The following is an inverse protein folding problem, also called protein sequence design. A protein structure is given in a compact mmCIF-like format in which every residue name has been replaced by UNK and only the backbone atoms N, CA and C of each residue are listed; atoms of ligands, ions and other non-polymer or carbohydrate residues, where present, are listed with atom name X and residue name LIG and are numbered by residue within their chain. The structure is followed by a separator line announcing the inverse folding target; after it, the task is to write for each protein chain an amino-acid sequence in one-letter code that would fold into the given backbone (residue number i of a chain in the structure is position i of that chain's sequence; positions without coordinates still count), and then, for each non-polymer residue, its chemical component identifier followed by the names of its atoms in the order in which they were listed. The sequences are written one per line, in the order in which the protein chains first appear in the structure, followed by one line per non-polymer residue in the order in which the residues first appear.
data_IF_639366131529
#
_entry.id   IF_639366131529
#
_cell.length_a   1.000
_cell.length_b   1.000
_cell.length_c   1.000
_cell.angle_alpha   90.00
_cell.angle_beta   90.00
_cell.angle_gamma   90.00
#
_symmetry.space_group_name_H-M   'P 1'
#
loop_
_entity.id
_entity.type
_entity.pdbx_description
1 polymer ?
#
# COMPACT_ATOMS: atom_id res chain seq x y z
N UNK A 1 23.40 -26.89 11.10
CA UNK A 1 22.00 -25.60 10.31
C UNK A 1 21.03 -26.33 10.91
N UNK A 2 20.20 -26.99 10.65
CA UNK A 2 18.90 -26.96 11.71
C UNK A 2 19.03 -26.65 13.48
N UNK A 3 20.29 -26.81 14.04
CA UNK A 3 20.35 -25.93 15.83
C UNK A 3 20.57 -24.55 15.54
N UNK A 4 20.91 -23.76 14.15
CA UNK A 4 21.02 -22.46 14.34
C UNK A 4 19.24 -21.90 14.00
N UNK A 5 18.75 -22.91 13.14
CA UNK A 5 17.30 -22.45 12.37
C UNK A 5 16.48 -22.82 14.17
N UNK A 6 16.85 -23.63 14.42
CA UNK A 6 15.59 -23.54 15.68
C UNK A 6 15.93 -22.83 16.68
N UNK A 7 17.19 -22.71 16.94
CA UNK A 7 17.41 -20.87 17.64
C UNK A 7 17.02 -19.90 17.44
N UNK A 8 16.47 -19.61 16.05
CA UNK A 8 16.87 -18.16 15.57
C UNK A 8 14.69 -18.41 15.55
N UNK A 9 14.21 -19.60 15.49
CA UNK A 9 12.79 -19.67 15.78
C UNK A 9 12.36 -19.73 16.66
N UNK A 10 13.16 -19.92 17.58
CA UNK A 10 12.96 -19.79 19.33
C UNK A 10 13.01 -18.62 19.69
N UNK A 11 13.78 -17.61 18.99
CA UNK A 11 13.58 -16.12 19.34
C UNK A 11 12.56 -15.60 18.85
N UNK A 12 12.64 -15.48 17.52
CA UNK A 12 11.21 -14.43 16.88
C UNK A 12 9.98 -15.24 16.71
N UNK A 13 9.65 -16.33 16.88
CA UNK A 13 8.28 -16.79 17.08
C UNK A 13 7.65 -16.13 18.31
N UNK A 14 7.83 -15.65 19.47
CA UNK A 14 8.22 -14.50 20.18
C UNK A 14 7.12 -13.44 19.36
N UNK A 15 7.87 -12.90 18.38
CA UNK A 15 7.28 -11.75 17.59
C UNK A 15 6.65 -12.24 15.92
N UNK A 16 6.38 -13.28 15.59
CA UNK A 16 5.59 -13.33 14.72
C UNK A 16 4.38 -13.12 14.11
N UNK A 17 3.79 -12.83 15.53
CA UNK A 17 2.32 -11.74 15.04
C UNK A 17 2.29 -9.87 14.42
N UNK A 18 3.91 -10.11 15.11
CA UNK A 18 3.86 -8.50 14.68
C UNK A 18 4.83 -8.11 12.95
N UNK A 19 4.97 -9.16 12.35
CA UNK A 19 5.68 -9.22 10.88
C UNK A 19 4.51 -8.78 9.39
N UNK A 20 3.46 -9.05 9.79
CA UNK A 20 2.22 -8.69 9.01
C UNK A 20 2.15 -6.87 9.16
N UNK A 21 1.99 -6.63 10.76
CA UNK A 21 2.01 -5.22 11.07
C UNK A 21 2.93 -4.45 10.71
N UNK A 22 3.90 -5.01 10.42
CA UNK A 22 5.50 -4.42 10.36
C UNK A 22 5.22 -3.76 8.48
N UNK A 23 4.55 -4.80 7.46
CA UNK A 23 4.09 -4.60 6.04
C UNK A 23 3.35 -3.76 6.01
N UNK A 24 1.77 -3.98 7.22
CA UNK A 24 0.71 -3.04 7.19
C UNK A 24 0.78 -1.79 7.52
N UNK A 25 1.84 -1.62 8.52
CA UNK A 25 1.95 0.13 8.62
C UNK A 25 2.65 0.68 7.66
N UNK A 26 3.88 -0.30 6.85
CA UNK A 26 5.05 0.38 6.47
C UNK A 26 3.82 0.59 4.96
N UNK A 27 2.79 0.02 4.62
CA UNK A 27 1.92 0.03 3.16
C UNK A 27 1.28 1.23 4.23
N UNK A 28 0.14 1.14 4.98
CA UNK A 28 -0.73 2.32 4.84
C UNK A 28 -0.03 3.85 5.64
N UNK A 29 0.70 4.12 6.45
CA UNK A 29 1.58 5.20 6.14
C UNK A 29 2.14 5.92 5.23
N UNK A 30 2.92 5.10 4.50
CA UNK A 30 3.45 5.28 3.03
C UNK A 30 2.06 6.04 2.28
N UNK A 31 0.87 5.32 1.51
CA UNK A 31 0.18 5.51 1.03
C UNK A 31 -0.93 7.06 2.02
N UNK A 32 -0.91 7.20 3.25
CA UNK A 32 -1.48 7.98 3.97
C UNK A 32 -0.32 9.68 3.73
N UNK A 33 0.50 9.06 3.52
CA UNK A 33 1.84 10.36 3.23
C UNK A 33 1.81 10.79 1.68
N UNK A 34 1.72 9.81 0.82
CA UNK A 34 1.65 10.05 -0.72
C UNK A 34 0.27 10.78 -1.13
N UNK A 35 -0.96 10.35 -0.12
CA UNK A 35 -2.46 11.44 -0.60
C UNK A 35 -2.11 12.77 0.09
N UNK A 36 -1.88 12.69 1.46
CA UNK A 36 -1.01 13.84 2.06
C UNK A 36 -0.50 14.80 1.60
N UNK A 37 1.21 14.87 1.10
CA UNK A 37 1.72 15.11 0.64
C UNK A 37 1.29 16.31 -0.87
N UNK A 38 -0.11 15.84 -1.28
CA UNK A 38 -1.12 16.08 -2.51
C UNK A 38 -2.26 17.46 -1.92
N UNK A 39 -1.78 17.55 -1.05
CA UNK A 39 -2.58 18.62 0.02
C UNK A 39 -1.78 20.39 -0.55
N UNK A 40 -2.25 21.02 -0.52
CA UNK A 40 -4.18 21.62 -0.09
C UNK A 40 -4.88 21.37 -1.36
N UNK A 41 -6.33 20.49 -1.68
CA UNK A 41 -7.26 20.47 -2.48
C UNK A 41 -7.65 21.56 -3.26
N UNK A 42 -7.97 21.55 -4.32
CA UNK A 42 -7.48 20.49 -5.43
C UNK A 42 -5.47 20.54 -5.51
N UNK A 43 -5.10 19.20 -5.75
CA UNK A 43 -3.92 18.97 -6.36
C UNK A 43 -3.33 20.17 -7.36
N UNK A 44 -2.55 20.86 -7.10
CA UNK A 44 -2.02 21.50 -8.00
C UNK A 44 -1.07 20.75 -8.89
N UNK A 45 -0.28 19.86 -8.16
CA UNK A 45 0.55 19.39 -8.99
C UNK A 45 -0.22 17.88 -10.26
N UNK A 46 -0.99 17.95 -9.57
CA UNK A 46 -1.65 16.77 -10.57
C UNK A 46 -2.46 17.43 -11.78
N UNK A 47 -3.17 18.41 -11.62
CA UNK A 47 -3.72 19.36 -12.30
C UNK A 47 -2.66 19.40 -13.65
N UNK A 48 -1.68 20.46 -13.33
CA UNK A 48 -0.66 20.86 -14.25
C UNK A 48 0.59 19.54 -14.56
N UNK A 49 0.58 18.93 -13.87
CA UNK A 49 1.46 17.80 -14.98
C UNK A 49 0.67 16.66 -15.83
N UNK A 50 -0.45 16.38 -15.17
CA UNK A 50 -1.09 15.23 -15.33
C UNK A 50 -2.60 15.49 -16.70
N UNK A 51 -3.10 16.71 -16.56
CA UNK A 51 -3.93 17.48 -16.73
C UNK A 51 -5.24 17.37 -16.11
N UNK A 52 -5.48 16.99 -15.05
CA UNK A 52 -6.89 15.81 -14.58
C UNK A 52 -7.43 17.34 -14.43
N UNK A 53 -8.88 17.00 -13.94
CA UNK A 53 -9.85 18.05 -13.59
C UNK A 53 -9.27 17.92 -11.85
N UNK A 54 -9.92 19.32 -11.55
CA UNK A 54 -9.89 19.38 -10.02
C UNK A 54 -10.53 18.71 -9.01
N UNK A 55 -11.65 17.52 -9.74
CA UNK A 55 -12.34 16.87 -8.92
C UNK A 55 -11.71 15.80 -9.24
N UNK A 56 -11.43 14.87 -10.36
CA UNK A 56 -9.85 14.14 -10.05
C UNK A 56 -8.75 14.05 -9.19
N UNK A 57 -8.41 15.27 -9.67
CA UNK A 57 -7.28 15.37 -8.77
C UNK A 57 -7.14 14.93 -7.18
N UNK A 58 -8.79 15.88 -6.74
CA UNK A 58 -9.07 15.42 -5.23
C UNK A 58 -9.27 13.90 -4.78
N UNK A 59 -9.91 13.37 -5.65
CA UNK A 59 -10.11 11.89 -5.42
C UNK A 59 -9.11 10.71 -5.09
N UNK A 60 -7.87 11.34 -6.04
CA UNK A 60 -6.58 10.36 -6.12
C UNK A 60 -6.10 10.87 -4.96
N UNK A 61 -6.25 11.99 -4.28
CA UNK A 61 -5.38 12.43 -3.26
C UNK A 61 -6.04 11.86 -2.25
N UNK A 62 -7.41 11.87 -2.18
CA UNK A 62 -8.69 11.36 -0.59
C UNK A 62 -8.24 9.98 -0.89
N UNK A 63 -8.69 8.95 -2.27
CA UNK A 63 -8.72 7.67 -2.23
C UNK A 63 -6.88 7.12 -1.63
N UNK A 64 -6.12 7.85 -2.04
CA UNK A 64 -4.70 7.07 -1.37
C UNK A 64 -4.67 7.11 -0.09
N UNK A 65 -4.90 8.20 0.67
CA UNK A 65 -4.76 8.38 2.62
C UNK A 65 -6.16 7.49 2.77
N UNK A 66 -7.07 7.27 2.21
CA UNK A 66 -8.02 6.42 2.43
C UNK A 66 -7.80 4.98 2.69
N UNK A 67 -7.14 4.78 1.71
CA UNK A 67 -6.18 3.11 1.36
C UNK A 67 -5.15 2.93 2.65
N UNK A 68 -4.45 3.98 2.65
CA UNK A 68 -3.61 3.77 3.81
C UNK A 68 -4.26 3.59 5.30
N UNK A 69 -5.46 4.33 5.42
CA UNK A 69 -6.03 4.24 6.92
C UNK A 69 -7.21 2.80 6.90
N UNK A 70 -7.72 2.55 5.57
CA UNK A 70 -8.52 1.32 5.44
C UNK A 70 -7.80 0.13 5.82
N UNK A 71 -6.34 -0.01 5.17
CA UNK A 71 -5.28 -1.07 5.60
C UNK A 71 -4.90 -1.13 6.67
N UNK A 72 -4.89 -0.07 7.62
CA UNK A 72 -4.52 -0.41 9.25
C UNK A 72 -5.83 -0.93 9.71
N UNK A 73 -6.87 0.16 9.51
CA UNK A 73 -8.16 -0.10 10.82
C UNK A 73 -8.53 -1.82 10.33
N UNK A 74 -8.53 -2.23 9.16
CA UNK A 74 -9.05 -3.74 8.74
C UNK A 74 -8.17 -4.91 9.67
N UNK A 75 -6.88 -4.31 9.91
CA UNK A 75 -5.96 -4.88 10.49
C UNK A 75 -6.29 -5.05 12.12
N UNK A 76 -6.98 -3.91 12.90
CA UNK A 76 -7.06 -4.04 14.27
C UNK A 76 -8.12 -5.22 14.57
N UNK A 77 -8.78 -5.30 13.38
CA UNK A 77 -10.35 -6.07 13.40
C UNK A 77 -10.27 -7.58 13.39
N UNK A 78 -10.16 -7.91 14.39
CA UNK A 78 -9.78 -9.58 14.52
C UNK A 78 -10.88 -10.48 14.08
N UNK A 79 -12.14 -10.12 12.87
CA UNK A 79 -13.24 -11.02 12.56
C UNK A 79 -13.24 -10.68 10.85
N UNK A 80 -14.15 -11.56 10.23
CA UNK A 80 -14.63 -11.57 8.80
C UNK A 80 -14.33 -10.19 8.55
N UNK A 81 -15.29 -9.19 9.34
CA UNK A 81 -15.48 -8.06 8.65
C UNK A 81 -14.25 -7.44 8.53
N UNK A 82 -12.95 -7.37 9.56
CA UNK A 82 -11.80 -6.80 9.31
C UNK A 82 -10.93 -7.51 8.23
N UNK A 83 -11.28 -8.71 7.73
CA UNK A 83 -10.43 -9.41 6.80
C UNK A 83 -10.61 -9.49 5.35
N UNK A 84 -12.52 -8.36 5.28
CA UNK A 84 -12.89 -7.84 3.91
C UNK A 84 -12.49 -6.24 3.88
N UNK A 85 -12.28 -5.85 4.88
CA UNK A 85 -11.80 -4.47 4.99
C UNK A 85 -10.40 -4.33 4.82
N UNK A 86 -9.57 -4.88 5.27
CA UNK A 86 -8.31 -5.50 4.57
C UNK A 86 -7.76 -5.47 3.18
N UNK A 87 -8.74 -6.82 2.78
CA UNK A 87 -8.99 -7.20 1.16
C UNK A 87 -8.81 -5.77 0.36
N UNK A 88 -10.09 -5.14 0.53
CA UNK A 88 -10.48 -4.08 0.32
C UNK A 88 -9.50 -2.69 -0.15
N UNK A 89 -8.82 -2.49 1.24
CA UNK A 89 -7.56 -2.06 1.21
C UNK A 89 -6.55 -2.41 0.06
N UNK A 90 -6.17 -3.45 0.07
CA UNK A 90 -4.75 -3.95 -0.89
C UNK A 90 -6.07 -3.88 -2.36
N UNK A 91 -7.01 -3.63 -2.59
CA UNK A 91 -7.66 -3.71 -3.86
C UNK A 91 -7.49 -2.09 -4.08
N UNK A 92 -7.79 -1.17 -3.40
CA UNK A 92 -7.61 0.21 -3.28
C UNK A 92 -6.40 0.43 -3.94
N UNK A 93 -5.05 0.03 -3.27
CA UNK A 93 -3.73 -0.04 -3.43
C UNK A 93 -3.45 -0.59 -4.52
N UNK A 94 -4.04 -1.93 -5.00
CA UNK A 94 -3.37 -2.02 -6.49
C UNK A 94 -4.17 -1.21 -7.53
N UNK A 95 -5.16 -1.33 -7.49
CA UNK A 95 -5.88 0.01 -8.25
C UNK A 95 -5.19 1.23 -8.41
N UNK A 96 -4.89 2.02 -7.01
CA UNK A 96 -4.70 3.13 -7.80
C UNK A 96 -2.41 3.13 -8.05
N UNK A 97 -2.13 1.93 -8.01
CA UNK A 97 -1.13 1.51 -8.37
C UNK A 97 -1.28 1.54 -9.71
N UNK A 98 -2.00 0.64 -10.33
CA UNK A 98 -2.15 0.46 -11.65
C UNK A 98 -2.03 1.81 -12.69
N UNK A 99 -2.58 2.87 -12.22
CA UNK A 99 -2.89 4.01 -12.68
C UNK A 99 -1.62 5.25 -12.93
N UNK A 100 -0.97 4.99 -11.54
CA UNK A 100 -0.04 5.31 -10.91
C UNK A 100 1.39 4.28 -11.73
N UNK A 101 1.33 3.47 -12.36
CA UNK A 101 2.27 3.00 -13.53
C UNK A 101 1.81 3.28 -14.65
N UNK A 102 0.43 3.28 -15.38
CA UNK A 102 0.30 3.59 -16.39
C UNK A 102 -0.01 4.84 -16.74
N UNK A 103 0.15 6.12 -16.17
CA UNK A 103 -0.11 7.56 -15.78
C UNK A 103 1.50 8.44 -15.93
N UNK A 104 1.76 7.86 -14.94
CA UNK A 104 3.34 8.63 -14.50
C UNK A 104 4.56 8.01 -14.60
N UNK A 105 4.56 6.40 -14.58
CA UNK A 105 5.65 5.96 -14.73
C UNK A 105 5.80 4.63 -15.64
N UNK A 106 5.40 5.07 -17.01
CA UNK A 106 5.06 3.90 -18.19
C UNK A 106 6.04 3.62 -18.42
N UNK A 107 7.31 4.24 -19.04
CA UNK A 107 8.79 3.99 -19.13
C UNK A 107 8.97 2.58 -18.39
N UNK A 108 9.09 3.09 -16.97
CA UNK A 108 9.59 2.00 -16.05
C UNK A 108 9.08 0.61 -16.35
N UNK A 109 7.92 -0.33 -17.24
CA UNK A 109 7.77 -1.56 -17.67
C UNK A 109 9.01 -1.97 -18.06
N UNK A 110 9.76 -1.63 -18.93
CA UNK A 110 11.11 -1.63 -19.79
C UNK A 110 12.50 -1.40 -19.41
N UNK A 111 12.40 -1.16 -17.99
CA UNK A 111 13.34 -0.94 -17.25
C UNK A 111 13.98 -1.31 -15.74
N UNK A 112 14.77 -1.52 -15.47
CA UNK A 112 14.95 -2.13 -13.99
C UNK A 112 14.52 -0.99 -12.92
N UNK A 113 14.71 0.37 -13.15
CA UNK A 113 13.27 1.42 -12.47
C UNK A 113 12.18 0.67 -11.88
N UNK A 114 11.43 -0.26 -12.76
CA UNK A 114 10.31 -1.12 -12.03
C UNK A 114 10.14 -1.26 -10.59
N UNK A 115 11.63 -2.29 -10.67
CA UNK A 115 11.99 -3.54 -9.59
C UNK A 115 13.07 -2.81 -8.26
N UNK A 116 13.75 -1.46 -8.75
CA UNK A 116 13.95 -0.57 -8.03
C UNK A 116 13.83 0.74 -7.04
N UNK A 117 12.64 0.85 -7.98
CA UNK A 117 11.55 1.75 -6.99
C UNK A 117 11.18 1.28 -6.16
N UNK A 118 10.33 1.91 -4.91
CA UNK A 118 9.29 2.06 -3.94
C UNK A 118 7.79 1.46 -4.43
N UNK A 119 7.75 1.93 -5.69
CA UNK A 119 6.15 1.92 -6.14
C UNK A 119 5.65 0.43 -6.55
N UNK A 120 7.14 -0.79 -6.75
CA UNK A 120 6.10 -1.68 -7.02
C UNK A 120 6.21 -2.35 -5.58
N UNK A 121 6.67 -1.90 -4.54
CA UNK A 121 6.44 -2.96 -3.82
C UNK A 121 5.54 -2.36 -2.92
N UNK A 122 4.87 -1.72 -3.12
CA UNK A 122 3.87 -0.69 -2.22
C UNK A 122 2.78 -1.80 -3.15
N UNK A 123 2.62 -2.14 -4.40
CA UNK A 123 1.64 -2.82 -5.33
C UNK A 123 1.79 -3.97 -4.61
N UNK A 124 2.94 -4.81 -4.88
CA UNK A 124 3.15 -5.93 -4.38
C UNK A 124 2.67 -6.28 -3.03
N UNK A 125 2.72 -5.70 -2.05
CA UNK A 125 2.59 -5.39 -0.83
C UNK A 125 0.78 -5.16 -0.58
N UNK A 126 0.00 -4.40 -1.68
CA UNK A 126 -1.33 -4.62 -2.15
C UNK A 126 -2.25 -5.78 -2.37
N UNK A 127 -0.89 -6.38 -2.84
CA UNK A 127 -1.46 -7.54 -3.78
C UNK A 127 -1.67 -8.46 -3.03
N UNK A 128 -0.70 -8.44 -1.58
CA UNK A 128 -0.44 -9.70 -0.40
C UNK A 128 -1.12 -9.20 0.09
N UNK A 129 -2.14 -8.21 0.78
CA UNK A 129 -3.48 -7.67 1.46
C UNK A 129 -4.75 -8.22 0.79
N UNK A 130 -4.53 -7.66 -0.88
CA UNK A 130 -5.59 -8.27 -1.17
C UNK A 130 -6.02 -9.75 -1.51
N UNK A 131 -4.63 -10.81 -1.43
CA UNK A 131 -4.88 -12.03 -1.50
C UNK A 131 -5.38 -12.63 -0.32
N UNK A 132 -4.41 -12.36 0.83
CA UNK A 132 -4.35 -12.90 2.27
C UNK A 132 -5.28 -12.56 3.04
N UNK A 133 -5.64 -11.11 3.32
CA UNK A 133 -6.30 -10.38 4.25
C UNK A 133 -5.79 -10.45 5.56
N UNK A 134 -6.38 -10.80 6.44
CA UNK A 134 -5.69 -10.72 8.05
C UNK A 134 -5.43 -11.93 8.38
N UNK A 135 -5.05 -13.09 7.11
CA UNK A 135 -4.99 -14.24 7.87
C UNK A 135 -3.70 -14.76 7.77
#
# INVERSE_FOLDING_TARGET
MKNLDNKINNILGGIDLLAPWVIRLGLGIAFIIHGYNKFPLPPQGLINYFGFSPALATFVALSEVFAGLIIIVGGLLNNSLGNLITRLGGLMVVVIMIFAFSIAHQEWFITVKLFTSEQIFLFLIGLFFLIKGNK
#
